data_IF_417145004108
#
_entry.id   IF_417145004108
#
_cell.length_a   1.000
_cell.length_b   1.000
_cell.length_c   1.000
_cell.angle_alpha   90.00
_cell.angle_beta   90.00
_cell.angle_gamma   90.00
#
_symmetry.space_group_name_H-M   'P 1'
#
loop_
_entity.id
_entity.type
_entity.pdbx_description
1 polymer ?
#
# COMPACT_ATOMS: atom_id res chain seq x y z
N UNK A 1 13.52 16.06 0.87
CA UNK A 1 12.43 15.71 0.32
C UNK A 1 11.55 15.04 1.75
N UNK A 2 10.87 15.67 2.87
CA UNK A 2 10.32 15.28 3.99
C UNK A 2 8.97 14.72 3.60
N UNK A 3 8.62 15.26 2.40
CA UNK A 3 7.14 15.22 2.20
C UNK A 3 6.94 13.83 1.59
N UNK A 4 7.58 12.74 0.88
CA UNK A 4 7.53 11.87 -0.08
C UNK A 4 7.59 10.82 1.39
N UNK A 5 8.32 11.04 2.74
CA UNK A 5 8.33 10.06 3.47
C UNK A 5 7.23 9.77 4.57
N UNK A 6 6.37 11.00 4.26
CA UNK A 6 5.01 11.62 5.43
C UNK A 6 4.29 10.81 4.86
N UNK A 7 3.82 10.82 3.25
CA UNK A 7 2.64 10.24 2.38
C UNK A 7 3.46 9.47 1.04
N UNK A 8 3.23 8.30 1.27
CA UNK A 8 3.31 7.91 -0.22
C UNK A 8 2.29 7.90 -0.87
N UNK A 9 1.51 7.75 -0.87
CA UNK A 9 0.31 8.16 -1.53
C UNK A 9 -0.22 9.64 -2.13
N UNK A 10 0.33 11.08 -1.59
CA UNK A 10 0.28 11.97 -2.48
C UNK A 10 1.19 11.70 -3.54
N UNK A 11 -0.09 13.20 -4.58
CA UNK A 11 0.16 12.97 -5.56
C UNK A 11 0.73 14.00 -6.23
N UNK A 12 1.65 14.08 -7.39
CA UNK A 12 2.70 15.20 -7.91
C UNK A 12 1.79 16.67 -7.61
N UNK A 13 0.82 17.10 -7.66
CA UNK A 13 -0.10 18.26 -7.74
C UNK A 13 0.18 18.68 -6.06
N UNK A 14 -0.01 17.98 -5.35
CA UNK A 14 -0.78 18.12 -3.76
C UNK A 14 1.14 18.06 -3.20
N UNK A 15 2.31 16.88 -3.86
CA UNK A 15 3.39 17.29 -3.79
C UNK A 15 4.23 18.87 -3.80
N UNK A 16 3.53 19.42 -5.04
CA UNK A 16 3.93 20.63 -5.39
C UNK A 16 3.14 21.70 -4.61
N UNK A 17 2.18 21.82 -4.11
CA UNK A 17 1.51 22.67 -3.42
C UNK A 17 2.02 22.66 -2.15
N UNK A 18 1.91 21.85 -1.15
CA UNK A 18 2.97 21.51 0.00
C UNK A 18 4.60 21.80 -0.23
N UNK A 19 5.13 21.82 -1.19
CA UNK A 19 6.42 22.16 -1.17
C UNK A 19 6.17 23.91 -1.45
N UNK A 20 5.49 24.68 -2.57
CA UNK A 20 4.94 25.80 -2.44
C UNK A 20 4.63 26.50 -1.64
N UNK A 21 4.22 25.60 -0.58
CA UNK A 21 3.81 26.83 0.59
C UNK A 21 5.06 27.09 1.38
N UNK A 22 5.02 28.17 1.60
CA UNK A 22 5.91 28.67 2.75
C UNK A 22 7.58 28.82 1.66
N UNK A 23 7.68 28.66 0.51
CA UNK A 23 8.87 28.71 -0.38
C UNK A 23 8.84 30.33 -1.11
N UNK A 24 9.95 30.93 -0.84
CA UNK A 24 10.17 32.13 -1.77
C UNK A 24 10.04 31.75 -3.35
N UNK A 25 10.27 30.85 -3.78
CA UNK A 25 10.29 30.57 -5.27
C UNK A 25 9.34 29.24 -5.56
N UNK A 26 8.47 29.55 -6.19
CA UNK A 26 7.00 28.12 -6.81
C UNK A 26 7.66 27.16 -7.59
N UNK A 27 8.17 26.47 -7.03
CA UNK A 27 8.43 24.81 -8.33
C UNK A 27 6.99 24.63 -9.11
N UNK A 28 7.18 24.31 -10.12
CA UNK A 28 6.90 23.49 -10.50
C UNK A 28 6.30 21.93 -11.15
N UNK A 29 5.41 21.36 -11.15
CA UNK A 29 5.03 20.00 -10.80
C UNK A 29 6.30 19.28 -11.36
N UNK A 30 6.81 19.55 -12.83
CA UNK A 30 7.68 18.97 -13.40
C UNK A 30 9.07 18.77 -13.03
N UNK A 31 9.33 20.13 -12.53
CA UNK A 31 10.39 20.35 -11.33
C UNK A 31 10.51 19.60 -10.19
N UNK A 32 9.07 19.43 -9.33
CA UNK A 32 9.12 18.53 -8.61
C UNK A 32 8.93 16.88 -8.99
N UNK A 33 8.52 16.51 -10.00
CA UNK A 33 8.87 15.15 -10.71
C UNK A 33 10.17 14.58 -10.71
N UNK A 34 10.86 15.66 -11.56
CA UNK A 34 12.62 14.94 -11.80
C UNK A 34 13.08 15.25 -10.16
N UNK A 35 12.60 16.11 -9.22
CA UNK A 35 13.53 15.98 -8.21
C UNK A 35 13.02 14.52 -7.34
N UNK A 36 11.83 13.99 -7.49
CA UNK A 36 11.30 12.89 -6.72
C UNK A 36 11.85 11.95 -8.13
N UNK A 37 12.16 11.70 -8.27
CA UNK A 37 12.36 10.79 -9.40
C UNK A 37 14.39 10.56 -9.14
N UNK A 38 14.83 11.66 -9.25
CA UNK A 38 16.10 12.06 -9.04
C UNK A 38 17.22 11.62 -7.43
N UNK A 39 15.74 11.80 -6.34
CA UNK A 39 16.05 11.25 -5.09
C UNK A 39 16.00 9.45 -5.19
N UNK A 40 15.62 9.04 -5.89
CA UNK A 40 15.73 7.74 -6.44
C UNK A 40 14.26 6.86 -6.03
N UNK A 41 12.94 8.08 -5.54
CA UNK A 41 11.67 7.64 -5.67
C UNK A 41 11.04 7.73 -6.60
N UNK A 42 9.60 6.21 -7.00
CA UNK A 42 9.61 5.61 -7.77
C UNK A 42 8.09 5.87 -7.77
N UNK A 43 7.08 6.69 -8.77
CA UNK A 43 5.82 7.16 -8.85
C UNK A 43 5.27 5.43 -8.88
N UNK A 44 4.52 4.97 -8.13
CA UNK A 44 3.58 3.41 -7.94
C UNK A 44 2.18 3.68 -8.13
N UNK A 45 1.50 2.77 -8.97
CA UNK A 45 0.35 3.08 -9.18
C UNK A 45 -0.36 2.02 -7.75
N UNK A 46 -1.13 2.91 -6.96
CA UNK A 46 -1.51 2.02 -6.02
C UNK A 46 -1.90 0.69 -6.23
N UNK A 47 -2.10 -0.47 -5.31
CA UNK A 47 -2.57 -1.58 -5.62
C UNK A 47 -3.78 -1.99 -5.36
N UNK A 48 -4.57 -2.35 -6.09
CA UNK A 48 -5.83 -2.68 -5.98
C UNK A 48 -6.42 -3.65 -5.04
N UNK A 49 -6.16 -3.37 -4.15
CA UNK A 49 -6.60 -4.72 -2.74
C UNK A 49 -7.98 -4.51 -2.13
N UNK A 50 -9.07 -5.85 -2.58
CA UNK A 50 -9.88 -5.50 -1.80
C UNK A 50 -9.98 -5.07 -0.29
N UNK A 51 -10.97 -4.03 0.24
CA UNK A 51 -11.07 -3.48 1.45
C UNK A 51 -11.34 -4.95 2.38
N UNK A 52 -10.58 -5.31 2.87
CA UNK A 52 -10.61 -6.04 4.11
C UNK A 52 -11.31 -5.54 5.10
N UNK A 53 -12.33 -6.12 5.34
CA UNK A 53 -13.26 -5.41 6.99
C UNK A 53 -11.81 -5.98 8.11
N UNK A 54 -12.31 -5.19 9.35
CA UNK A 54 -11.34 -5.86 10.65
C UNK A 54 -11.70 -7.02 10.86
N UNK A 55 -12.62 -7.78 10.94
CA UNK A 55 -13.50 -9.12 11.33
C UNK A 55 -12.80 -9.91 9.76
N UNK A 56 -12.29 -10.05 8.96
CA UNK A 56 -11.46 -10.33 7.61
C UNK A 56 -9.85 -10.40 8.05
N UNK A 57 -9.65 -9.27 8.26
CA UNK A 57 -8.22 -9.26 9.02
C UNK A 57 -8.00 -10.40 10.20
N UNK A 58 -8.41 -10.08 11.02
CA UNK A 58 -8.62 -11.05 12.24
C UNK A 58 -8.69 -12.59 12.00
N UNK A 59 -9.45 -12.50 11.30
CA UNK A 59 -9.67 -14.39 11.34
C UNK A 59 -8.40 -14.60 10.06
N UNK A 60 -8.30 -14.14 9.06
CA UNK A 60 -6.64 -14.23 8.32
C UNK A 60 -5.51 -14.39 8.98
N UNK A 61 -5.22 -13.58 10.04
CA UNK A 61 -4.32 -13.81 11.17
C UNK A 61 -4.55 -14.98 12.06
N UNK A 62 -5.66 -15.13 12.64
CA UNK A 62 -5.86 -16.65 13.49
C UNK A 62 -5.56 -17.60 12.94
N UNK A 63 -6.15 -17.44 11.43
CA UNK A 63 -5.86 -18.85 10.48
C UNK A 63 -4.01 -18.65 10.00
N UNK A 64 -3.69 -18.14 9.77
CA UNK A 64 -2.30 -17.92 9.72
C UNK A 64 -1.59 -18.33 10.73
N UNK A 65 -1.89 -17.45 12.03
CA UNK A 65 -0.77 -18.25 13.21
C UNK A 65 -1.14 -20.27 13.68
N UNK A 66 -2.78 -20.25 13.25
CA UNK A 66 -2.91 -21.76 13.71
C UNK A 66 -1.96 -22.90 12.37
N UNK A 67 -1.90 -22.34 11.32
CA UNK A 67 -1.39 -23.27 10.61
C UNK A 67 -0.11 -22.77 10.10
N UNK A 68 0.32 -22.37 10.92
CA UNK A 68 1.92 -21.65 10.88
C UNK A 68 2.98 -22.64 10.91
N UNK A 69 2.98 -23.36 11.55
CA UNK A 69 3.87 -24.88 11.58
C UNK A 69 3.18 -26.22 10.63
N UNK A 70 2.42 -26.17 9.93
CA UNK A 70 1.71 -27.19 8.79
C UNK A 70 2.64 -27.68 7.83
N UNK A 71 2.84 -28.81 7.90
CA UNK A 71 3.54 -29.27 6.99
C UNK A 71 3.19 -29.83 5.88
N UNK A 72 4.06 -30.04 4.60
CA UNK A 72 3.63 -30.00 3.49
C UNK A 72 2.41 -31.26 2.94
N UNK A 73 2.39 -32.30 3.95
CA UNK A 73 1.25 -33.23 4.47
C UNK A 73 0.09 -32.63 5.30
N UNK A 74 0.05 -32.01 5.55
CA UNK A 74 -0.93 -30.94 6.18
C UNK A 74 -2.06 -30.46 5.44
N UNK A 75 -1.33 -29.61 4.43
CA UNK A 75 -1.43 -28.93 3.22
C UNK A 75 -2.61 -29.75 2.35
N UNK A 76 -1.92 -31.04 2.15
CA UNK A 76 -3.35 -32.15 1.28
C UNK A 76 -4.26 -32.47 1.82
N UNK A 77 -4.64 -32.31 3.47
CA UNK A 77 -5.83 -32.46 3.84
C UNK A 77 -6.75 -31.09 3.60
N UNK A 78 -6.09 -29.49 3.09
CA UNK A 78 -6.86 -28.59 2.97
C UNK A 78 -8.10 -28.83 1.45
N UNK A 79 -9.17 -28.95 2.03
CA UNK A 79 -10.06 -28.97 0.85
C UNK A 79 -10.68 -27.33 0.95
N UNK A 80 -10.12 -27.01 -0.38
CA UNK A 80 -10.87 -25.58 -0.64
C UNK A 80 -12.71 -25.45 -0.95
N UNK A 81 -13.44 -24.95 -0.40
CA UNK A 81 -15.01 -24.57 -0.51
C UNK A 81 -15.07 -23.61 -0.98
N UNK A 82 -14.85 -23.31 -2.21
CA UNK A 82 -15.44 -22.00 -2.83
C UNK A 82 -16.47 -21.62 -2.91
N UNK A 83 -17.49 -22.21 -2.02
CA UNK A 83 -18.84 -21.44 -2.01
C UNK A 83 -19.25 -21.54 -0.41
N UNK A 84 -18.59 -20.67 0.23
CA UNK A 84 -18.95 -20.44 1.89
C UNK A 84 -19.24 -18.92 2.07
N UNK A 85 -19.20 -17.50 1.69
CA UNK A 85 -20.15 -16.65 2.26
C UNK A 85 -20.43 -15.81 1.51
N UNK A 86 -21.62 -15.24 0.51
CA UNK A 86 -22.25 -14.25 0.20
C UNK A 86 -23.66 -14.02 1.05
N UNK A 87 -23.56 -13.90 2.14
CA UNK A 87 -25.26 -13.67 2.80
C UNK A 87 -24.61 -12.65 4.06
#
# INVERSE_FOLDING_TARGET
MRILKRDRRATLPHIAADFNDGASTSASVRTVQRTVINTGSQIRRPTRVPLLTARHKALLLSWSRQHYLWTADDWKHVTWSEYANNQ
#
